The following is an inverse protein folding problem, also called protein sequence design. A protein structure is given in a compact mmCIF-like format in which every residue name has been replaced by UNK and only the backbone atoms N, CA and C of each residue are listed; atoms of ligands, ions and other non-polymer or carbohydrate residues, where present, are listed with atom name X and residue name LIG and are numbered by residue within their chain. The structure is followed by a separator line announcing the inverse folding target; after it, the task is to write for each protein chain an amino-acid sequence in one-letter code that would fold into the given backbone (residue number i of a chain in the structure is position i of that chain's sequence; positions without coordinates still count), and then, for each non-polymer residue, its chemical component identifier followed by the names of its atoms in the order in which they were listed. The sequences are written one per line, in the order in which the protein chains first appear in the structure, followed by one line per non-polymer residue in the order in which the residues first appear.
data_IF_494883268976
#
_entry.id   IF_494883268976
#
_cell.length_a   1.000
_cell.length_b   1.000
_cell.length_c   1.000
_cell.angle_alpha   90.00
_cell.angle_beta   90.00
_cell.angle_gamma   90.00
#
_symmetry.space_group_name_H-M   'P 1'
#
loop_
_entity.id
_entity.type
_entity.pdbx_description
1 polymer ?
#
# COMPACT_ATOMS: atom_id res chain seq x y z
N UNK A 1 6.73 -5.17 -6.33
CA UNK A 1 7.38 -4.02 -5.41
C UNK A 1 8.46 -3.14 -6.21
N UNK A 2 7.70 -1.70 -5.42
CA UNK A 2 8.38 -0.76 -6.75
C UNK A 2 9.60 -0.43 -5.92
N UNK A 3 10.44 -0.84 -6.59
CA UNK A 3 11.68 0.01 -6.28
C UNK A 3 11.66 1.20 -6.95
N UNK A 4 12.22 1.81 -5.93
CA UNK A 4 12.52 3.50 -6.67
C UNK A 4 12.72 4.05 -7.82
N UNK A 5 11.81 3.88 -9.34
CA UNK A 5 12.08 4.52 -10.20
C UNK A 5 11.91 5.98 -10.36
N UNK A 6 12.03 6.50 -11.29
CA UNK A 6 11.98 8.03 -11.36
C UNK A 6 10.50 8.35 -11.55
N UNK A 7 9.90 9.29 -11.33
CA UNK A 7 8.53 9.90 -11.35
C UNK A 7 7.79 9.44 -13.01
N UNK A 8 9.01 9.77 -13.37
CA UNK A 8 8.67 9.60 -14.92
C UNK A 8 7.93 8.27 -15.63
N UNK A 9 8.39 6.96 -15.06
CA UNK A 9 8.01 5.87 -15.17
C UNK A 9 6.67 5.44 -14.77
N UNK A 10 5.97 6.05 -14.11
CA UNK A 10 4.49 5.82 -13.46
C UNK A 10 3.58 6.03 -14.91
N UNK A 11 4.01 6.85 -16.15
CA UNK A 11 3.50 7.31 -17.22
C UNK A 11 2.99 6.20 -18.01
N UNK A 12 4.01 4.60 -17.51
CA UNK A 12 3.93 3.72 -18.35
C UNK A 12 3.18 2.47 -18.19
N UNK A 13 2.75 2.46 -17.02
CA UNK A 13 2.31 1.41 -16.21
C UNK A 13 1.00 1.77 -16.19
N UNK A 14 0.07 0.42 -16.44
CA UNK A 14 -1.14 0.04 -16.76
C UNK A 14 -2.06 0.41 -15.37
N UNK A 15 -1.32 0.40 -14.56
CA UNK A 15 -1.87 0.55 -12.73
C UNK A 15 -0.68 0.28 -12.09
N UNK A 16 -1.23 0.16 -10.69
CA UNK A 16 0.00 0.52 -9.59
C UNK A 16 -0.68 -0.57 -8.45
N UNK A 17 0.55 -0.88 -7.51
CA UNK A 17 0.36 -1.39 -6.28
C UNK A 17 1.44 -0.69 -5.29
N UNK A 18 0.97 -0.03 -4.71
CA UNK A 18 2.00 0.38 -3.52
C UNK A 18 2.17 -0.02 -2.55
N UNK A 19 3.55 -0.58 -1.83
CA UNK A 19 4.03 -0.65 -0.62
C UNK A 19 4.56 0.09 0.31
N UNK A 20 4.67 0.70 1.09
CA UNK A 20 5.19 1.04 2.25
C UNK A 20 4.87 0.34 3.60
N UNK A 21 5.61 0.68 4.68
CA UNK A 21 5.92 1.19 6.32
C UNK A 21 4.85 1.96 6.80
N UNK A 22 4.12 1.26 7.70
CA UNK A 22 3.36 2.34 8.87
C UNK A 22 4.32 2.99 9.45
N UNK A 23 3.99 4.57 9.54
CA UNK A 23 4.46 5.60 10.62
C UNK A 23 3.46 6.29 11.01
N UNK A 24 2.84 6.37 12.07
CA UNK A 24 2.44 7.23 13.32
C UNK A 24 0.96 7.01 12.11
N UNK A 25 0.56 5.92 12.07
CA UNK A 25 -1.07 5.87 11.17
C UNK A 25 -0.47 6.72 9.57
N UNK A 26 0.65 6.88 9.17
CA UNK A 26 0.98 7.28 7.97
C UNK A 26 1.63 6.41 6.99
N UNK A 27 2.13 6.76 5.65
CA UNK A 27 3.17 5.92 5.15
C UNK A 27 4.26 7.16 5.87
N UNK A 28 5.46 6.09 5.35
CA UNK A 28 6.70 6.60 5.97
C UNK A 28 7.03 7.60 4.84
N UNK A 29 8.10 8.38 5.53
CA UNK A 29 8.39 9.78 4.80
C UNK A 29 8.80 9.77 3.18
N UNK A 30 9.93 8.76 3.57
CA UNK A 30 10.41 8.23 1.77
C UNK A 30 9.24 8.15 0.43
N UNK A 31 8.46 7.25 1.23
CA UNK A 31 7.41 6.87 0.09
C UNK A 31 6.15 8.79 0.13
N UNK A 32 6.31 9.13 0.95
CA UNK A 32 5.43 10.53 0.46
C UNK A 32 6.23 11.79 -0.13
N UNK A 33 7.82 11.38 -0.02
CA UNK A 33 8.48 12.76 -1.03
C UNK A 33 8.46 12.20 -2.00
N UNK A 34 8.36 10.62 -2.30
CA UNK A 34 8.06 9.92 -3.44
C UNK A 34 6.76 10.87 -4.40
N UNK A 35 5.68 9.94 -3.90
CA UNK A 35 4.42 11.25 -4.33
C UNK A 35 4.29 12.64 -4.49
N UNK A 36 4.92 13.45 -3.43
CA UNK A 36 5.27 14.48 -3.76
C UNK A 36 5.75 14.97 -4.71
N UNK A 37 7.18 13.86 -5.32
CA UNK A 37 7.44 14.87 -6.47
C UNK A 37 6.83 14.27 -7.89
N UNK A 38 5.48 13.89 -7.62
CA UNK A 38 4.93 13.40 -9.17
C UNK A 38 3.90 14.90 -8.98
N UNK A 39 3.96 16.21 -8.56
CA UNK A 39 3.15 16.93 -8.72
C UNK A 39 2.96 17.50 -10.26
N UNK A 40 4.26 17.52 -11.28
CA UNK A 40 4.00 17.67 -12.66
C UNK A 40 2.97 16.22 -12.93
N UNK A 41 3.16 15.52 -13.09
CA UNK A 41 2.18 14.56 -13.51
C UNK A 41 0.71 14.71 -13.34
N UNK A 42 0.43 14.89 -11.86
CA UNK A 42 -0.36 15.55 -10.96
C UNK A 42 -1.33 16.56 -12.28
N UNK A 43 -0.63 17.69 -12.56
CA UNK A 43 -1.04 18.98 -13.16
C UNK A 43 -1.49 18.44 -14.50
N UNK A 44 -0.81 17.71 -15.36
CA UNK A 44 -1.49 16.82 -16.65
C UNK A 44 -2.08 15.49 -16.86
N UNK A 45 -2.47 15.31 -15.82
CA UNK A 45 -3.51 14.28 -15.58
C UNK A 45 -2.84 13.00 -16.03
N UNK A 46 -1.87 12.73 -15.55
CA UNK A 46 -0.65 11.59 -16.31
C UNK A 46 -1.34 10.04 -15.21
N UNK A 47 -1.76 10.11 -14.06
CA UNK A 47 -2.48 9.30 -13.48
C UNK A 47 -3.63 9.08 -13.53
N UNK A 48 -4.12 9.69 -14.18
CA UNK A 48 -5.67 9.76 -13.99
C UNK A 48 -6.13 8.57 -14.62
N UNK A 49 -7.42 8.05 -13.80
CA UNK A 49 -8.20 6.76 -14.46
C UNK A 49 -7.24 5.56 -14.45
N UNK A 50 -5.99 5.45 -13.65
CA UNK A 50 -5.45 4.00 -13.44
C UNK A 50 -5.62 3.40 -11.89
N UNK A 51 -5.74 2.14 -12.50
CA UNK A 51 -6.03 1.54 -10.79
C UNK A 51 -4.81 1.31 -9.98
N UNK A 52 -5.24 1.77 -8.90
CA UNK A 52 -4.06 1.69 -7.72
C UNK A 52 -4.23 0.98 -6.77
N UNK A 53 -3.61 -0.09 -6.54
CA UNK A 53 -4.13 -0.48 -4.70
C UNK A 53 -2.63 -0.20 -3.91
N UNK A 54 -3.02 -0.65 -2.35
CA UNK A 54 -2.02 -0.14 -1.66
C UNK A 54 -2.06 -1.42 -0.59
N UNK A 55 -0.92 -1.91 -0.25
CA UNK A 55 -0.57 -2.84 0.66
C UNK A 55 0.44 -1.83 1.61
N UNK A 56 0.70 -2.33 2.85
CA UNK A 56 1.55 -1.93 4.52
C UNK A 56 1.45 -2.52 5.41
N UNK A 57 2.39 -2.71 6.26
CA UNK A 57 3.11 -3.37 7.43
C UNK A 57 2.93 -2.20 8.72
N UNK A 58 3.27 -3.32 9.95
CA UNK A 58 3.38 -2.66 10.67
C UNK A 58 3.57 -3.16 12.06
N UNK A 59 4.40 -3.18 13.20
CA UNK A 59 5.03 -4.00 14.38
C UNK A 59 3.88 -4.41 15.01
N UNK A 60 2.84 -4.11 15.19
CA UNK A 60 1.96 -4.50 16.04
C UNK A 60 0.79 -4.91 15.26
N UNK A 61 -0.31 -5.55 15.74
CA UNK A 61 -1.90 -5.76 15.48
C UNK A 61 -2.53 -4.47 15.44
N UNK A 62 -2.70 -3.17 16.50
CA UNK A 62 -3.05 -1.99 16.53
C UNK A 62 -2.04 -1.19 16.29
N UNK A 63 -1.30 -1.49 15.29
CA UNK A 63 -0.10 -0.56 15.41
C UNK A 63 -1.05 0.56 13.77
N UNK A 64 -1.87 1.14 13.86
CA UNK A 64 -2.39 1.85 13.42
C UNK A 64 -2.49 1.93 11.41
N UNK A 65 -2.88 0.20 11.51
CA UNK A 65 -2.82 -0.56 10.04
C UNK A 65 -4.30 0.40 8.96
N UNK A 66 -5.33 0.69 9.66
CA UNK A 66 -6.56 1.33 9.19
C UNK A 66 -6.36 2.40 8.88
N UNK A 67 -5.58 3.14 9.60
CA UNK A 67 -5.03 4.88 9.33
C UNK A 67 -4.20 4.90 8.69
N UNK A 68 -3.52 4.34 8.37
CA UNK A 68 -1.99 4.34 7.51
C UNK A 68 -2.95 4.51 5.84
N UNK A 69 -4.10 3.17 5.50
CA UNK A 69 -4.63 2.44 4.70
C UNK A 69 -5.42 4.39 3.98
N UNK A 70 -6.35 4.49 5.22
CA UNK A 70 -7.19 5.82 5.19
C UNK A 70 -6.69 7.34 4.67
N UNK A 71 -5.15 7.40 5.27
CA UNK A 71 -4.41 8.46 4.91
C UNK A 71 -3.57 8.43 3.78
N UNK A 72 -3.39 7.89 2.91
CA UNK A 72 -2.51 7.01 1.90
C UNK A 72 -3.92 6.99 0.57
N UNK A 73 -4.84 6.90 0.56
CA UNK A 73 -6.00 6.87 -0.08
C UNK A 73 -6.12 7.77 -0.63
N UNK A 74 -5.84 9.15 0.17
CA UNK A 74 -5.98 10.86 -0.17
C UNK A 74 -5.03 11.15 -1.25
N UNK A 75 -3.93 10.69 -1.12
CA UNK A 75 -3.11 10.62 -2.66
C UNK A 75 -3.38 10.14 -3.93
N UNK A 76 -4.09 8.58 -3.37
CA UNK A 76 -4.30 8.55 -4.95
C UNK A 76 -5.40 9.14 -6.03
N UNK A 77 -6.26 9.35 -4.56
CA UNK A 77 -7.89 10.15 -5.08
C UNK A 77 -7.58 11.52 -5.60
N UNK A 78 -6.36 12.62 -4.88
CA UNK A 78 -5.43 13.34 -5.59
C UNK A 78 -5.12 13.84 -6.80
N UNK A 79 -4.57 12.44 -6.93
CA UNK A 79 -4.12 11.56 -8.43
C UNK A 79 -4.84 12.14 -9.58
N UNK A 80 -6.43 11.78 -9.04
CA UNK A 80 -7.36 11.19 -10.21
C UNK A 80 -7.15 9.14 -10.60
N UNK A 81 -6.27 8.58 -9.77
CA UNK A 81 -6.25 7.29 -9.47
C UNK A 81 -7.07 6.47 -9.01
N UNK A 82 -7.88 5.42 -9.58
CA UNK A 82 -8.49 4.69 -9.06
C UNK A 82 -8.52 4.33 -7.73
N UNK A 83 -9.25 3.95 -6.92
CA UNK A 83 -8.50 2.84 -6.05
C UNK A 83 -9.10 1.61 -5.50
N UNK A 84 -8.25 1.25 -5.68
CA UNK A 84 -8.77 -0.42 -5.46
C UNK A 84 -8.25 -1.31 -4.60
N UNK A 85 -9.52 -1.59 -3.37
CA UNK A 85 -9.43 -2.25 -2.47
C UNK A 85 -9.40 -3.92 -2.47
N UNK A 86 -9.12 -4.62 -1.52
CA UNK A 86 -9.14 -6.06 -2.05
C UNK A 86 -10.89 -6.47 -1.38
N UNK A 87 -11.34 -5.95 -0.20
CA UNK A 87 -12.60 -5.55 0.07
C UNK A 87 -12.74 -7.03 1.22
N UNK A 88 -14.46 -7.14 1.73
CA UNK A 88 -14.67 -8.76 1.85
C UNK A 88 -14.59 -9.32 0.88
N UNK A 89 -14.14 -9.98 0.16
CA UNK A 89 -14.57 -11.01 -1.26
C UNK A 89 -13.83 -12.14 -1.76
N UNK A 90 -13.43 -12.54 -0.24
CA UNK A 90 -13.13 -14.17 0.10
C UNK A 90 -13.81 -14.65 0.70
N UNK A 91 -15.29 -14.43 0.85
CA UNK A 91 -16.46 -15.30 1.28
C UNK A 91 -16.03 -16.08 2.87
N UNK A 92 -16.21 -16.80 3.28
CA UNK A 92 -16.32 -17.95 3.69
C UNK A 92 -14.46 -18.20 4.40
N UNK A 93 -13.76 -18.21 3.59
CA UNK A 93 -12.57 -18.33 3.39
C UNK A 93 -11.60 -17.07 4.23
N UNK A 94 -12.61 -16.13 4.62
CA UNK A 94 -11.62 -14.95 5.11
C UNK A 94 -11.82 -14.79 6.62
N UNK A 95 -12.50 -16.04 6.95
CA UNK A 95 -12.21 -16.27 8.85
C UNK A 95 -11.46 -17.32 9.27
N UNK A 96 -10.88 -18.15 7.98
CA UNK A 96 -9.99 -18.88 8.30
C UNK A 96 -8.14 -18.74 8.72
N UNK A 97 -8.19 -18.62 9.97
CA UNK A 97 -6.98 -18.73 10.61
C UNK A 97 -6.24 -19.73 10.36
N UNK A 98 -5.51 -20.03 9.39
CA UNK A 98 -4.45 -20.92 9.04
C UNK A 98 -3.54 -21.03 10.35
N UNK A 99 -3.57 -22.06 11.52
CA UNK A 99 -2.32 -22.21 12.57
C UNK A 99 -0.94 -22.58 11.87
N UNK A 100 -0.33 -21.80 11.44
CA UNK A 100 1.33 -22.27 11.13
C UNK A 100 1.54 -21.36 12.51
N UNK A 101 1.49 -22.29 13.16
CA UNK A 101 2.56 -22.56 14.17
C UNK A 101 4.08 -22.95 13.61
N UNK A 102 4.87 -22.29 13.37
CA UNK A 102 6.23 -22.64 12.96
C UNK A 102 6.59 -23.60 14.17
N UNK A 103 6.63 -24.76 14.13
CA UNK A 103 7.20 -25.42 14.98
C UNK A 103 8.59 -25.21 15.18
N UNK A 104 9.21 -24.13 15.72
CA UNK A 104 10.60 -23.92 16.14
C UNK A 104 10.95 -24.91 17.01
N UNK A 105 12.03 -25.79 16.67
CA UNK A 105 12.79 -26.81 17.15
C UNK A 105 13.49 -26.34 18.41
N UNK A 106 12.79 -26.82 19.48
CA UNK A 106 13.52 -26.81 20.68
C UNK A 106 13.20 -28.46 21.41
N UNK A 107 14.61 -29.14 21.13
CA UNK A 107 14.82 -30.80 21.50
C UNK A 107 14.55 -30.44 22.98
N UNK A 108 14.45 -31.65 23.78
CA UNK A 108 14.15 -31.10 25.28
C UNK A 108 15.79 -31.36 25.84
N UNK A 109 16.10 -30.81 27.10
CA UNK A 109 16.93 -31.49 28.10
C UNK A 109 16.10 -31.26 29.04
#
# INVERSE_FOLDING_TARGET
MLLLSPPSDLTEADGFVFGFPTRFGMMAAQFKAFLNSTGGLWRIQQLAGKPAGIFYNTGSQSGDQETTALTAITQLVHHGMIFVPIGHTFDAGMFELEKHSTRGSTSPL
#
